data_IF_291265639353
#
_entry.id   IF_291265639353
#
_cell.length_a   1.000
_cell.length_b   1.000
_cell.length_c   1.000
_cell.angle_alpha   90.00
_cell.angle_beta   90.00
_cell.angle_gamma   90.00
#
_symmetry.space_group_name_H-M   'P 1'
#
loop_
_entity.id
_entity.type
_entity.pdbx_description
1 polymer ?
#
# COMPACT_ATOMS: atom_id res chain seq x y z
N UNK A 1 -56.14 -17.95 13.43
CA UNK A 1 -54.81 -18.45 13.56
C UNK A 1 -53.76 -18.53 13.15
N UNK A 2 -53.35 -17.74 12.36
CA UNK A 2 -51.92 -18.51 11.30
C UNK A 2 -51.23 -17.33 11.69
N UNK A 3 -49.98 -17.88 12.20
CA UNK A 3 -48.41 -17.02 12.25
C UNK A 3 -48.09 -16.97 10.60
N UNK A 4 -47.53 -16.57 10.07
CA UNK A 4 -46.10 -16.30 9.34
C UNK A 4 -45.16 -16.02 10.03
N UNK A 5 -44.44 -16.80 10.21
CA UNK A 5 -42.64 -16.66 10.00
C UNK A 5 -42.11 -16.07 8.82
N UNK A 6 -41.70 -14.87 9.25
CA UNK A 6 -40.72 -13.86 8.44
C UNK A 6 -39.32 -14.18 8.97
N UNK A 7 -38.69 -14.87 7.85
CA UNK A 7 -37.32 -15.18 7.93
C UNK A 7 -36.70 -13.92 7.33
N UNK A 8 -36.54 -12.85 8.09
CA UNK A 8 -35.65 -11.54 7.10
C UNK A 8 -34.35 -11.79 6.68
N UNK A 9 -34.03 -12.35 5.29
CA UNK A 9 -33.17 -12.36 4.71
C UNK A 9 -32.56 -11.07 4.30
N UNK A 10 -31.39 -10.51 5.00
CA UNK A 10 -30.58 -9.42 5.19
C UNK A 10 -30.31 -9.21 3.80
N UNK A 11 -30.97 -8.46 2.48
CA UNK A 11 -30.77 -8.46 1.12
C UNK A 11 -29.38 -7.76 1.13
N UNK A 12 -28.23 -8.51 0.30
CA UNK A 12 -27.57 -7.80 -0.17
C UNK A 12 -27.43 -6.42 -1.10
N UNK A 13 -27.99 -5.23 -0.47
CA UNK A 13 -28.34 -4.19 -1.15
C UNK A 13 -27.97 -2.62 -0.79
N UNK A 14 -27.31 -3.28 0.45
CA UNK A 14 -27.08 -1.72 1.48
C UNK A 14 -25.81 -1.23 1.46
N UNK A 15 -25.22 -1.70 0.61
CA UNK A 15 -23.57 -1.57 0.17
C UNK A 15 -22.62 -1.50 -0.80
N UNK A 16 -23.16 -0.15 -2.03
CA UNK A 16 -22.06 -0.05 -3.24
C UNK A 16 -20.88 -0.62 -3.68
N UNK A 17 -20.36 -0.85 -2.66
CA UNK A 17 -19.09 -1.49 -2.76
C UNK A 17 -18.90 -3.44 -2.44
N UNK A 18 -19.62 -3.81 -2.48
CA UNK A 18 -20.00 -4.94 -1.89
C UNK A 18 -20.05 -6.06 -3.29
N UNK A 19 -20.45 -4.91 -4.30
CA UNK A 19 -20.35 -5.49 -5.81
C UNK A 19 -19.03 -6.33 -6.09
N UNK A 20 -18.79 -8.46 -6.13
CA UNK A 20 -18.05 -8.68 -6.71
C UNK A 20 -17.69 -7.82 -7.71
N UNK A 21 -16.26 -7.21 -8.15
CA UNK A 21 -15.93 -7.10 -9.89
C UNK A 21 -16.50 -8.54 -10.37
N UNK A 22 -17.49 -8.22 -11.93
CA UNK A 22 -17.69 -9.04 -12.38
C UNK A 22 -16.25 -9.44 -13.06
N UNK A 23 -16.01 -10.89 -13.07
CA UNK A 23 -15.08 -11.47 -13.38
C UNK A 23 -14.51 -11.31 -15.25
N UNK A 24 -14.21 -10.32 -15.47
CA UNK A 24 -13.56 -10.70 -16.95
C UNK A 24 -13.00 -11.45 -17.25
N UNK A 25 -13.24 -12.05 -18.55
CA UNK A 25 -12.39 -13.22 -18.70
C UNK A 25 -11.49 -12.99 -18.93
N UNK A 26 -10.36 -13.27 -17.91
CA UNK A 26 -8.73 -13.41 -18.28
C UNK A 26 -8.68 -13.64 -20.18
N UNK A 27 -7.98 -12.64 -20.34
CA UNK A 27 -7.26 -12.84 -22.05
C UNK A 27 -6.31 -14.00 -21.88
N UNK A 28 -6.73 -14.85 -22.85
CA UNK A 28 -6.06 -15.95 -23.01
C UNK A 28 -4.44 -15.92 -23.21
N UNK A 29 -4.29 -14.51 -23.88
CA UNK A 29 -2.84 -14.30 -23.46
C UNK A 29 -2.17 -13.10 -23.04
N UNK A 30 -1.48 -13.31 -22.28
CA UNK A 30 -0.71 -12.19 -21.80
C UNK A 30 -0.32 -10.99 -22.30
N UNK A 31 0.46 -11.87 -23.33
CA UNK A 31 1.03 -10.71 -24.64
C UNK A 31 -0.62 -9.54 -25.15
N UNK A 32 -1.34 -9.55 -25.12
CA UNK A 32 -2.67 -8.88 -25.30
C UNK A 32 -2.76 -7.76 -24.43
N UNK A 33 -2.86 -7.60 -23.15
CA UNK A 33 -3.42 -6.55 -21.87
C UNK A 33 -1.93 -6.11 -21.21
N UNK A 34 -1.16 -6.58 -21.72
CA UNK A 34 0.29 -6.28 -20.87
C UNK A 34 0.87 -5.37 -21.62
N UNK A 35 1.68 -3.89 -21.35
CA UNK A 35 2.45 -3.41 -22.16
C UNK A 35 3.63 -4.22 -22.67
N UNK A 36 4.28 -3.93 -23.92
CA UNK A 36 5.82 -4.67 -24.36
C UNK A 36 6.60 -4.21 -23.54
N UNK A 37 6.73 -2.99 -22.76
CA UNK A 37 7.88 -3.18 -21.82
C UNK A 37 8.49 -4.18 -21.00
N UNK A 38 7.39 -4.33 -20.29
CA UNK A 38 6.51 -4.97 -18.95
C UNK A 38 7.33 -6.14 -19.54
N UNK A 39 6.32 -7.30 -20.51
CA UNK A 39 6.46 -8.41 -21.34
C UNK A 39 8.51 -8.48 -21.60
N UNK A 40 8.93 -7.54 -22.00
CA UNK A 40 10.29 -7.62 -22.11
C UNK A 40 11.19 -8.06 -20.97
N UNK A 41 10.53 -7.30 -19.30
CA UNK A 41 11.40 -7.35 -18.71
C UNK A 41 11.45 -8.34 -18.13
N UNK A 42 13.01 -8.92 -18.11
CA UNK A 42 13.49 -10.10 -17.25
C UNK A 42 14.24 -9.48 -16.50
N UNK A 43 14.55 -10.50 -14.97
CA UNK A 43 15.18 -9.99 -14.07
C UNK A 43 16.94 -10.64 -14.50
N UNK A 44 17.41 -9.19 -13.74
CA UNK A 44 19.20 -9.16 -14.15
C UNK A 44 19.65 -9.74 -12.74
N UNK A 45 18.97 -10.32 -11.79
CA UNK A 45 19.13 -10.83 -10.45
C UNK A 45 19.70 -12.29 -10.42
N UNK A 46 20.79 -12.41 -10.34
CA UNK A 46 21.53 -13.58 -10.49
C UNK A 46 21.63 -13.90 -8.96
N UNK A 47 21.29 -15.50 -8.86
CA UNK A 47 21.21 -16.48 -8.25
C UNK A 47 22.07 -15.89 -6.69
N UNK A 48 23.81 -15.52 -7.00
CA UNK A 48 24.37 -15.33 -5.91
C UNK A 48 24.09 -13.78 -5.45
N UNK A 49 23.44 -13.29 -6.21
CA UNK A 49 23.47 -11.50 -5.68
C UNK A 49 21.50 -11.43 -4.78
N UNK A 50 21.17 -12.45 -5.16
CA UNK A 50 20.11 -12.79 -4.20
C UNK A 50 20.65 -13.37 -3.02
N UNK A 51 21.27 -14.47 -2.86
CA UNK A 51 21.50 -15.04 -1.75
C UNK A 51 22.33 -14.32 -0.95
N UNK A 52 23.36 -12.94 -1.15
CA UNK A 52 24.10 -11.91 -0.79
C UNK A 52 22.81 -11.02 0.07
N UNK A 53 22.06 -10.56 -0.98
CA UNK A 53 20.60 -9.56 -0.23
C UNK A 53 20.30 -10.05 1.08
N UNK A 54 19.50 -11.29 0.91
CA UNK A 54 18.99 -12.46 1.40
C UNK A 54 19.89 -12.61 2.75
N UNK A 55 21.48 -12.52 2.51
CA UNK A 55 22.25 -12.74 3.91
C UNK A 55 21.61 -11.49 4.88
N UNK A 56 21.90 -10.18 4.25
CA UNK A 56 21.58 -8.77 4.72
C UNK A 56 20.53 -9.15 6.28
N UNK A 57 19.29 -10.00 5.75
CA UNK A 57 17.93 -9.75 6.27
C UNK A 57 17.35 -8.33 6.33
N UNK A 58 17.78 -7.73 5.31
CA UNK A 58 16.76 -6.24 5.63
C UNK A 58 15.16 -6.29 4.91
N UNK A 59 15.22 -7.62 3.90
CA UNK A 59 13.62 -7.69 3.32
C UNK A 59 13.02 -8.31 4.05
N UNK A 60 12.96 -8.91 5.35
CA UNK A 60 12.06 -9.45 6.18
C UNK A 60 12.16 -9.38 7.59
N UNK A 61 10.71 -9.17 8.06
CA UNK A 61 11.03 -9.53 9.77
C UNK A 61 11.68 -10.46 10.25
N UNK A 62 12.89 -10.33 11.31
CA UNK A 62 13.60 -11.18 11.97
C UNK A 62 12.88 -12.60 12.33
N UNK A 63 11.07 -11.83 13.13
CA UNK A 63 10.45 -13.22 13.70
C UNK A 63 9.67 -14.17 12.77
N UNK A 64 10.05 -13.40 11.44
CA UNK A 64 9.35 -14.18 10.04
C UNK A 64 9.92 -14.74 9.10
N UNK A 65 11.70 -14.75 9.38
CA UNK A 65 12.69 -14.85 8.17
C UNK A 65 12.53 -16.80 7.48
N UNK A 66 12.02 -17.41 8.63
CA UNK A 66 11.72 -18.88 8.17
C UNK A 66 10.39 -19.01 7.65
N UNK A 67 9.61 -17.96 7.56
CA UNK A 67 8.05 -17.67 6.82
C UNK A 67 8.57 -17.73 5.52
N UNK A 68 9.43 -16.97 5.07
CA UNK A 68 9.69 -16.25 3.70
C UNK A 68 10.76 -17.17 2.68
N UNK A 69 10.77 -17.79 1.61
CA UNK A 69 11.89 -17.84 0.77
C UNK A 69 12.28 -17.06 -0.14
N UNK A 70 13.16 -16.54 -0.55
CA UNK A 70 13.34 -15.59 -2.05
C UNK A 70 14.51 -16.08 -2.71
N UNK A 71 13.99 -16.31 -4.15
CA UNK A 71 15.22 -16.75 -5.09
C UNK A 71 15.55 -15.87 -6.20
N UNK A 72 15.92 -16.15 -6.87
CA UNK A 72 16.32 -15.42 -8.17
C UNK A 72 15.40 -15.88 -9.37
N UNK A 73 14.87 -14.94 -10.13
CA UNK A 73 14.10 -15.30 -10.78
C UNK A 73 14.90 -16.41 -12.39
N UNK A 74 13.58 -17.52 -13.15
CA UNK A 74 14.70 -18.10 -13.99
C UNK A 74 14.14 -17.21 -15.40
N UNK A 75 15.36 -17.45 -15.93
CA UNK A 75 15.64 -16.22 -17.48
C UNK A 75 13.96 -16.23 -18.52
N UNK A 76 13.16 -17.28 -18.37
CA UNK A 76 11.62 -16.81 -18.92
C UNK A 76 10.90 -16.35 -18.00
N UNK A 77 10.84 -15.90 -16.48
CA UNK A 77 10.31 -15.49 -16.06
C UNK A 77 10.00 -14.24 -16.27
N UNK A 78 8.70 -13.83 -16.41
CA UNK A 78 8.72 -12.08 -16.88
C UNK A 78 7.99 -11.64 -15.30
N UNK A 79 7.86 -10.26 -15.11
CA UNK A 79 7.54 -9.81 -13.72
C UNK A 79 6.16 -10.23 -13.66
N UNK A 80 5.15 -10.04 -15.01
CA UNK A 80 3.68 -9.93 -14.72
C UNK A 80 3.52 -11.57 -14.99
N UNK A 81 4.26 -12.70 -15.11
CA UNK A 81 3.95 -13.75 -15.14
C UNK A 81 3.38 -14.33 -13.61
N UNK A 82 2.04 -15.13 -14.14
CA UNK A 82 1.49 -16.08 -13.04
C UNK A 82 2.39 -17.32 -12.80
N UNK A 83 1.80 -17.87 -11.26
CA UNK A 83 2.61 -19.14 -11.24
C UNK A 83 2.43 -20.42 -12.13
N UNK A 84 3.43 -20.98 -12.20
CA UNK A 84 3.05 -22.18 -13.11
C UNK A 84 2.31 -22.86 -12.56
N UNK A 85 1.56 -24.41 -13.48
CA UNK A 85 0.76 -24.92 -12.99
C UNK A 85 1.14 -26.45 -11.94
N UNK A 86 0.78 -26.06 -10.67
CA UNK A 86 1.61 -27.21 -9.90
C UNK A 86 3.04 -26.03 -8.76
N UNK A 87 3.03 -24.78 -9.18
CA UNK A 87 3.99 -24.39 -8.65
C UNK A 87 3.42 -23.56 -7.00
N UNK A 88 4.28 -23.46 -6.40
CA UNK A 88 3.97 -22.98 -4.92
C UNK A 88 3.03 -21.12 -5.33
N UNK A 89 2.41 -20.94 -4.69
CA UNK A 89 2.29 -19.57 -4.19
C UNK A 89 3.30 -18.72 -4.20
N UNK A 90 3.95 -17.47 -5.09
CA UNK A 90 4.53 -16.83 -5.42
C UNK A 90 4.18 -15.37 -5.46
N UNK A 91 4.94 -14.37 -4.80
CA UNK A 91 4.99 -12.93 -5.36
C UNK A 91 6.34 -12.37 -5.94
N UNK A 92 6.26 -11.80 -6.81
CA UNK A 92 7.65 -10.76 -7.12
C UNK A 92 7.25 -9.60 -7.06
N UNK A 93 8.78 -9.28 -6.36
CA UNK A 93 8.89 -7.55 -5.28
C UNK A 93 10.33 -7.55 -6.06
N UNK A 94 10.69 -6.04 -6.11
CA UNK A 94 11.42 -5.04 -6.59
C UNK A 94 12.36 -5.33 -5.17
N UNK A 95 13.85 -5.34 -5.74
CA UNK A 95 14.80 -5.25 -4.26
C UNK A 95 14.99 -3.34 -4.11
N UNK A 96 14.49 -2.45 -4.21
CA UNK A 96 14.45 -1.41 -4.05
C UNK A 96 13.40 -0.93 -3.15
N UNK A 97 12.30 -1.80 -3.66
CA UNK A 97 11.25 -1.53 -3.13
C UNK A 97 11.66 -2.22 -1.07
N UNK A 98 12.33 -3.62 -0.93
CA UNK A 98 12.61 -3.14 0.44
C UNK A 98 13.75 -2.75 0.81
N UNK A 99 14.86 -2.26 -0.10
CA UNK A 99 16.15 -1.62 -0.12
C UNK A 99 16.12 0.02 0.39
N UNK A 100 15.54 0.21 -0.40
CA UNK A 100 15.31 1.90 -0.16
C UNK A 100 13.96 2.49 0.40
N UNK A 101 13.04 1.75 0.18
CA UNK A 101 11.47 2.21 0.86
C UNK A 101 11.21 1.62 1.94
N UNK A 102 12.31 0.52 2.63
CA UNK A 102 11.97 -0.27 3.90
C UNK A 102 10.44 -0.83 4.14
N UNK A 103 9.88 -1.51 3.13
CA UNK A 103 8.70 -2.12 3.00
C UNK A 103 9.60 -3.51 3.87
N UNK A 104 8.86 -4.78 4.25
CA UNK A 104 9.60 -5.71 4.97
C UNK A 104 8.20 -7.01 4.85
N UNK A 105 8.21 -8.25 4.60
CA UNK A 105 8.03 -9.06 5.18
C UNK A 105 7.45 -9.34 6.48
N UNK A 106 6.88 -9.98 6.99
CA UNK A 106 5.32 -9.75 6.01
C UNK A 106 4.65 -8.33 5.75
N UNK A 107 3.65 -8.17 4.86
CA UNK A 107 3.81 -6.46 4.44
C UNK A 107 2.56 -6.42 5.84
N UNK A 108 2.67 -4.98 6.10
CA UNK A 108 2.30 -4.51 7.25
C UNK A 108 0.22 -4.36 6.75
N UNK A 109 -0.31 -4.38 7.47
CA UNK A 109 -1.72 -4.12 7.74
C UNK A 109 -2.47 -3.39 6.58
N UNK A 110 -1.78 -2.45 6.59
CA UNK A 110 -1.97 -1.22 5.86
C UNK A 110 -1.84 -1.09 4.02
N UNK A 111 -0.28 -1.68 4.09
CA UNK A 111 0.58 -2.16 2.93
C UNK A 111 -0.42 -3.01 1.75
N UNK A 112 -0.55 -4.50 2.59
CA UNK A 112 -1.75 -5.15 2.32
C UNK A 112 -3.35 -4.94 1.91
N UNK A 113 -3.57 -3.78 2.78
CA UNK A 113 -4.73 -3.14 2.41
C UNK A 113 -5.11 -2.19 1.04
N UNK A 114 -3.50 -1.20 0.60
CA UNK A 114 -3.70 -0.41 0.05
C UNK A 114 -3.83 -1.70 -1.61
N UNK A 115 -3.00 -2.51 -1.50
CA UNK A 115 -2.91 -3.40 -2.93
C UNK A 115 -4.18 -4.46 -2.68
N UNK A 116 -4.69 -4.59 -2.05
CA UNK A 116 -6.08 -5.07 -2.00
C UNK A 116 -7.05 -4.04 -2.27
N UNK A 117 -7.15 -3.27 -1.77
CA UNK A 117 -7.83 -2.00 -2.37
C UNK A 117 -8.16 -1.88 -4.13
N UNK A 118 -6.86 -1.81 -4.25
CA UNK A 118 -6.77 -1.70 -5.67
C UNK A 118 -6.46 -2.50 -6.78
N UNK A 119 -6.89 -3.63 -6.10
CA UNK A 119 -6.58 -5.13 -6.62
C UNK A 119 -5.07 -5.70 -7.73
N UNK A 120 -3.63 -5.01 -6.65
CA UNK A 120 -2.88 -5.14 -7.33
C UNK A 120 -1.58 -6.13 -6.71
N UNK A 121 -0.70 -6.42 -7.71
CA UNK A 121 0.36 -7.28 -6.87
C UNK A 121 1.13 -6.28 -6.82
N UNK A 122 1.97 -6.91 -5.47
CA UNK A 122 3.21 -5.72 -5.16
C UNK A 122 4.02 -5.81 -5.99
N UNK A 123 4.88 -6.52 -7.34
CA UNK A 123 4.98 -5.70 -8.21
C UNK A 123 4.40 -5.10 -9.65
N UNK A 124 2.91 -4.95 -9.76
CA UNK A 124 2.53 -4.41 -9.93
C UNK A 124 2.45 -2.65 -9.59
N UNK A 125 2.59 -2.57 -8.47
CA UNK A 125 2.53 -0.92 -8.06
C UNK A 125 4.06 -0.60 -8.17
N UNK A 126 4.11 0.80 -9.06
CA UNK A 126 5.32 1.11 -8.88
C UNK A 126 6.12 1.73 -7.75
N UNK A 127 7.28 1.12 -7.44
CA UNK A 127 7.99 1.92 -6.98
C UNK A 127 7.79 3.45 -5.94
N UNK A 128 7.66 4.26 -6.99
CA UNK A 128 7.21 5.45 -6.59
C UNK A 128 5.73 5.48 -5.69
N UNK A 129 4.65 4.31 -5.90
CA UNK A 129 3.90 4.24 -4.99
C UNK A 129 3.79 3.82 -3.67
N UNK A 130 4.95 2.71 -3.42
CA UNK A 130 5.39 2.22 -2.18
C UNK A 130 6.02 3.62 -1.39
N UNK A 131 6.79 4.30 -2.27
CA UNK A 131 7.43 5.42 -1.41
C UNK A 131 6.28 6.72 -0.72
N UNK A 132 4.88 6.55 -1.60
CA UNK A 132 4.13 7.34 -1.24
C UNK A 132 3.08 6.71 0.01
N UNK A 133 3.35 5.04 0.21
CA UNK A 133 2.74 4.27 0.95
C UNK A 133 3.54 4.99 2.60
N UNK A 134 4.84 4.51 2.11
CA UNK A 134 5.94 5.07 3.51
C UNK A 134 5.27 6.24 4.19
N UNK A 135 5.61 7.39 3.46
CA UNK A 135 5.51 8.46 3.19
C UNK A 135 4.31 8.85 4.05
N UNK A 136 3.26 8.41 3.86
CA UNK A 136 1.69 8.45 4.35
C UNK A 136 1.85 7.50 6.03
N UNK A 137 2.61 6.87 5.69
CA UNK A 137 2.29 5.87 7.04
C UNK A 137 3.18 7.07 8.39
N UNK A 138 4.53 7.82 8.25
CA UNK A 138 5.10 8.53 8.85
C UNK A 138 4.34 9.80 9.11
N UNK A 139 3.32 10.06 8.12
CA UNK A 139 2.67 11.05 8.46
C UNK A 139 1.80 10.93 9.55
N UNK A 140 0.54 9.84 8.90
CA UNK A 140 -0.18 9.02 9.98
C UNK A 140 0.26 8.74 11.41
N UNK A 141 1.75 8.43 11.80
CA UNK A 141 2.53 8.19 12.60
C UNK A 141 2.49 9.50 13.71
N UNK A 142 3.03 10.65 12.69
CA UNK A 142 3.43 11.58 13.42
C UNK A 142 2.17 11.90 14.41
N UNK A 143 0.66 12.15 13.74
CA UNK A 143 -0.70 11.89 14.14
C UNK A 143 -1.05 11.48 14.94
N UNK A 144 -0.72 10.14 15.06
CA UNK A 144 -1.04 8.98 16.01
C UNK A 144 -2.39 8.20 15.37
N UNK A 145 -2.21 8.41 14.30
CA UNK A 145 -3.57 8.38 13.52
C UNK A 145 -3.46 6.79 12.40
N UNK A 146 -3.98 5.59 12.65
CA UNK A 146 -3.92 4.51 11.87
C UNK A 146 -4.51 4.85 10.45
N UNK A 147 -3.44 4.64 9.80
CA UNK A 147 -2.97 4.89 8.51
C UNK A 147 -4.25 3.65 7.40
N UNK A 148 -5.66 3.80 6.63
CA UNK A 148 -6.12 3.33 5.94
C UNK A 148 -6.07 3.51 4.40
N UNK A 149 -6.31 2.53 3.59
CA UNK A 149 -6.29 2.57 2.58
C UNK A 149 -7.08 3.66 1.37
N UNK A 150 -8.36 3.56 2.25
CA UNK A 150 -9.78 4.79 1.75
C UNK A 150 -9.17 6.29 2.32
N UNK A 151 -8.24 6.55 3.67
CA UNK A 151 -7.68 7.73 3.44
C UNK A 151 -6.48 7.94 2.61
N UNK A 152 -6.14 6.73 2.03
CA UNK A 152 -4.62 7.43 1.60
C UNK A 152 -5.60 7.46 0.03
N UNK A 153 -6.51 6.91 -0.62
CA UNK A 153 -7.26 7.12 -1.68
C UNK A 153 -8.23 8.51 -2.03
N UNK A 154 -8.19 9.13 -0.91
CA UNK A 154 -8.92 10.43 -0.75
C UNK A 154 -7.57 11.51 -1.07
N UNK A 155 -6.50 11.29 -1.04
CA UNK A 155 -5.47 12.12 -1.94
C UNK A 155 -4.83 11.86 -2.53
N UNK A 156 -4.74 10.35 -3.05
CA UNK A 156 -4.04 10.27 -4.23
C UNK A 156 -5.30 9.23 -5.02
N UNK A 157 -4.83 8.61 -6.37
CA UNK A 157 -5.89 7.91 -6.71
C UNK A 157 -4.79 6.93 -8.04
N UNK A 158 -5.21 5.36 -7.90
CA UNK A 158 -4.32 4.94 -9.30
C UNK A 158 -5.08 5.18 -10.33
N UNK A 159 -3.29 5.59 -10.81
CA UNK A 159 -3.15 5.76 -12.89
C UNK A 159 -2.67 4.14 -13.36
N UNK A 160 -3.88 3.85 -14.11
CA UNK A 160 -3.21 2.83 -14.79
C UNK A 160 -3.23 2.58 -16.12
N UNK A 161 -1.89 2.44 -16.83
CA UNK A 161 -1.95 2.75 -18.24
C UNK A 161 -2.10 1.62 -19.37
N UNK A 162 -2.85 1.44 -20.40
CA UNK A 162 -3.32 0.67 -21.43
C UNK A 162 -2.48 1.04 -22.35
N UNK A 163 -2.08 -0.20 -23.13
CA UNK A 163 -2.06 -1.31 -22.19
C UNK A 163 -1.34 -1.76 -20.59
N UNK A 164 -1.48 -2.48 -20.36
CA UNK A 164 -1.18 -2.49 -18.70
C UNK A 164 0.61 -2.39 -18.47
N UNK A 165 0.88 -1.16 -17.72
CA UNK A 165 2.03 -0.73 -16.87
C UNK A 165 2.28 -0.81 -15.75
N UNK A 166 2.91 -0.44 -15.26
CA UNK A 166 3.27 0.22 -13.76
C UNK A 166 2.11 0.73 -13.08
N UNK A 167 1.14 0.34 -12.16
CA UNK A 167 0.36 1.05 -11.64
C UNK A 167 1.14 2.47 -10.55
N UNK A 168 0.75 3.43 -10.59
CA UNK A 168 1.30 4.47 -10.13
C UNK A 168 0.66 5.61 -9.15
N UNK A 169 0.51 5.49 -8.14
CA UNK A 169 -0.23 6.58 -6.98
C UNK A 169 0.02 8.27 -7.35
N UNK A 170 -1.29 8.79 -8.12
CA UNK A 170 -0.69 10.19 -8.83
C UNK A 170 -1.63 10.74 -7.67
N UNK A 171 -1.02 12.19 -7.16
CA UNK A 171 -1.91 13.14 -6.31
C UNK A 171 -3.22 13.51 -6.85
N UNK A 172 -4.28 13.65 -5.91
CA UNK A 172 -5.40 14.50 -6.71
C UNK A 172 -5.47 15.55 -6.25
N UNK A 173 -6.19 16.54 -7.68
CA UNK A 173 -6.07 17.96 -8.01
C UNK A 173 -5.83 18.71 -6.39
N UNK A 174 -4.83 19.46 -5.88
CA UNK A 174 -5.23 20.34 -4.86
C UNK A 174 -4.87 19.31 -3.64
N UNK A 175 -4.88 18.26 -3.58
CA UNK A 175 -4.74 17.30 -2.33
C UNK A 175 -3.31 16.59 -2.06
N UNK A 176 -2.48 16.81 -3.39
CA UNK A 176 -0.85 16.82 -2.87
C UNK A 176 -0.13 16.79 -1.48
N UNK A 177 -0.04 15.75 -1.13
CA UNK A 177 0.80 15.95 -0.07
C UNK A 177 1.99 15.24 -0.17
N UNK A 178 2.54 14.99 -0.66
CA UNK A 178 4.36 14.19 -1.57
C UNK A 178 4.13 14.81 -2.81
N UNK A 179 5.89 15.64 -3.25
CA UNK A 179 5.99 15.10 -4.21
C UNK A 179 6.11 14.49 -5.14
N UNK A 180 6.60 14.32 -6.13
CA UNK A 180 7.16 12.72 -6.96
C UNK A 180 8.05 12.27 -6.32
N UNK A 181 8.23 10.80 -6.35
CA UNK A 181 9.23 9.60 -5.89
C UNK A 181 9.97 9.49 -7.03
N UNK A 182 10.87 9.98 -7.48
CA UNK A 182 12.10 9.94 -8.50
C UNK A 182 12.36 8.49 -8.30
N UNK A 183 12.49 7.93 -9.51
CA UNK A 183 13.22 6.73 -9.90
C UNK A 183 13.19 6.17 -10.67
N UNK A 184 14.47 6.05 -11.30
CA UNK A 184 14.53 5.79 -12.63
C UNK A 184 14.03 4.33 -13.51
N UNK A 185 13.43 3.81 -14.60
CA UNK A 185 13.09 2.31 -14.66
C UNK A 185 13.86 1.67 -14.44
N UNK A 186 15.50 2.12 -15.46
CA UNK A 186 16.50 1.07 -14.82
C UNK A 186 17.24 0.70 -13.58
N UNK A 187 16.18 1.91 -12.63
CA UNK A 187 17.05 1.61 -11.06
C UNK A 187 16.25 0.56 -10.46
N UNK A 188 14.94 -0.27 -10.90
CA UNK A 188 14.39 -0.86 -10.43
C UNK A 188 13.95 -2.09 -11.14
N UNK A 189 13.31 -2.14 -12.33
CA UNK A 189 12.53 -3.14 -13.54
C UNK A 189 13.53 -4.32 -13.41
N UNK A 190 14.66 -4.02 -13.78
CA UNK A 190 16.00 -5.34 -13.56
C UNK A 190 15.53 -6.20 -11.92
N UNK A 191 15.75 -5.04 -11.46
CA UNK A 191 15.84 -5.79 -9.75
C UNK A 191 14.36 -6.48 -8.72
N UNK A 192 14.19 -7.66 -9.94
CA UNK A 192 13.05 -8.03 -8.87
C UNK A 192 13.87 -9.84 -8.41
N UNK A 193 13.26 -10.33 -8.14
CA UNK A 193 12.86 -11.90 -7.26
C UNK A 193 11.07 -12.46 -7.03
N UNK A 194 11.68 -13.50 -7.14
CA UNK A 194 10.46 -14.45 -6.40
C UNK A 194 10.70 -14.29 -5.04
N UNK A 195 9.45 -14.48 -3.98
CA UNK A 195 9.68 -14.49 -3.04
C UNK A 195 8.25 -15.84 -2.58
N UNK A 196 8.47 -17.03 -2.04
CA UNK A 196 7.51 -18.12 -1.88
C UNK A 196 7.28 -18.01 -0.36
N UNK A 197 5.61 -18.03 -0.03
CA UNK A 197 5.65 -18.15 1.33
C UNK A 197 5.88 -19.48 1.47
N UNK A 198 6.37 -20.31 3.01
CA UNK A 198 6.54 -21.34 3.56
C UNK A 198 4.84 -22.04 3.82
N UNK A 199 4.58 -23.46 3.87
CA UNK A 199 3.26 -23.50 4.51
C UNK A 199 1.65 -22.93 4.91
N UNK A 200 1.35 -22.22 3.79
CA UNK A 200 -0.21 -21.55 4.40
C UNK A 200 0.18 -20.61 4.97
N UNK A 201 1.80 -20.23 5.14
CA UNK A 201 1.77 -18.83 5.39
C UNK A 201 1.42 -17.40 4.79
N UNK A 202 0.72 -16.19 5.31
CA UNK A 202 0.32 -15.34 4.58
C UNK A 202 1.63 -14.45 4.48
N UNK A 203 1.72 -14.03 2.99
CA UNK A 203 2.27 -12.78 2.80
C UNK A 203 1.89 -11.29 2.91
N UNK A 204 1.07 -11.33 4.03
CA UNK A 204 0.39 -10.40 5.31
C UNK A 204 0.15 -10.46 6.41
N UNK A 205 0.53 -9.53 7.10
CA UNK A 205 0.48 -9.70 8.47
C UNK A 205 -1.27 -9.91 8.66
N UNK A 206 -2.21 -9.74 7.71
CA UNK A 206 -3.33 -10.03 8.13
C UNK A 206 -3.99 -10.89 7.21
N UNK A 207 -5.66 -11.20 7.66
CA UNK A 207 -6.44 -11.96 6.80
C UNK A 207 -7.01 -11.43 5.11
N UNK A 208 -7.14 -10.16 5.32
CA UNK A 208 -7.02 -9.71 3.82
C UNK A 208 -5.52 -10.26 2.51
N UNK A 209 -6.20 -10.94 1.77
CA UNK A 209 -5.31 -11.27 0.79
C UNK A 209 -5.60 -10.39 -0.61
N UNK A 210 -4.29 -9.86 -0.90
CA UNK A 210 -4.28 -9.07 -2.30
C UNK A 210 -3.86 -9.37 -3.27
N UNK A 211 -4.02 -9.79 -4.60
CA UNK A 211 -3.70 -10.48 -6.32
C UNK A 211 -2.01 -10.77 -6.01
N UNK A 212 -1.48 -11.88 -5.94
CA UNK A 212 -0.38 -12.27 -5.75
C UNK A 212 0.62 -11.82 -7.24
N UNK A 213 -0.53 -12.34 -8.44
CA UNK A 213 0.48 -11.79 -9.61
C UNK A 213 -0.55 -11.03 -10.43
N UNK A 214 0.05 -10.03 -11.82
CA UNK A 214 -0.40 -8.76 -12.15
C UNK A 214 -1.94 -9.09 -12.50
N UNK A 215 -2.82 -8.37 -12.38
CA UNK A 215 -4.03 -8.23 -12.97
C UNK A 215 -4.29 -7.01 -13.65
N UNK A 216 -5.32 -7.13 -14.37
CA UNK A 216 -5.73 -6.32 -15.35
C UNK A 216 -7.24 -5.64 -14.56
N UNK A 217 -6.53 -4.40 -14.06
CA UNK A 217 -7.77 -3.64 -13.14
C UNK A 217 -7.98 -2.21 -13.90
N UNK A 218 -9.22 -1.80 -13.66
CA UNK A 218 -9.81 -0.43 -13.48
C UNK A 218 -9.10 0.71 -12.93
N UNK A 219 -8.84 2.00 -13.73
CA UNK A 219 -8.36 2.85 -13.17
C UNK A 219 -9.39 3.51 -12.26
N UNK A 220 -8.84 3.70 -10.51
CA UNK A 220 -9.25 3.80 -9.18
C UNK A 220 -9.59 5.11 -9.23
N UNK A 221 -10.23 6.32 -10.23
CA UNK A 221 -10.10 7.52 -10.17
C UNK A 221 -11.02 8.13 -9.22
N UNK A 222 -12.47 7.50 -8.87
CA UNK A 222 -13.51 7.84 -7.82
C UNK A 222 -13.22 8.20 -6.31
N UNK A 223 -12.92 9.18 -5.18
CA UNK A 223 -12.84 9.52 -3.84
C UNK A 223 -13.67 8.49 -3.68
N UNK A 224 -13.31 7.60 -2.67
CA UNK A 224 -13.80 7.21 -1.69
C UNK A 224 -14.73 7.56 -0.61
N UNK A 225 -15.43 7.12 -0.68
CA UNK A 225 -16.55 7.38 0.82
C UNK A 225 -15.65 6.84 2.38
N UNK A 226 -15.35 7.76 2.81
CA UNK A 226 -14.58 7.83 3.90
C UNK A 226 -15.17 7.18 4.96
N UNK A 227 -14.81 6.65 6.02
CA UNK A 227 -15.49 6.32 7.50
C UNK A 227 -15.51 7.65 8.07
N UNK A 228 -16.33 8.23 9.10
CA UNK A 228 -16.88 8.65 10.03
C UNK A 228 -15.30 9.36 10.53
N UNK A 229 -14.41 7.87 10.97
CA UNK A 229 -13.04 8.12 11.86
C UNK A 229 -12.18 8.88 10.87
N UNK A 230 -11.90 8.11 9.72
CA UNK A 230 -11.00 9.04 8.41
C UNK A 230 -11.63 10.33 7.97
N UNK A 231 -12.80 10.53 8.05
CA UNK A 231 -13.35 12.11 7.53
C UNK A 231 -12.84 13.03 8.99
N UNK A 232 -12.72 12.52 10.03
CA UNK A 232 -11.79 13.17 11.37
C UNK A 232 -10.72 13.65 11.18
N UNK A 233 -9.67 12.58 10.51
CA UNK A 233 -8.59 13.28 10.15
C UNK A 233 -7.89 14.01 8.88
N UNK A 234 -8.66 13.99 8.18
CA UNK A 234 -8.71 14.84 6.63
C UNK A 234 -8.08 16.12 7.41
N UNK A 235 -8.70 17.16 7.64
CA UNK A 235 -8.63 18.68 7.79
C UNK A 235 -7.09 18.49 8.63
N UNK A 236 -6.34 17.53 9.41
CA UNK A 236 -5.20 17.25 10.14
C UNK A 236 -4.30 17.29 8.61
N UNK A 237 -4.63 16.26 8.06
CA UNK A 237 -3.43 15.74 6.73
C UNK A 237 -3.59 17.13 5.76
N UNK A 238 -4.69 17.80 5.52
CA UNK A 238 -5.14 19.05 4.69
C UNK A 238 -4.02 20.44 5.14
N UNK A 239 -3.66 20.34 6.48
CA UNK A 239 -3.43 21.57 6.90
C UNK A 239 -1.90 21.19 6.92
N UNK A 240 -1.32 20.12 6.36
CA UNK A 240 0.13 19.83 6.20
C UNK A 240 0.36 20.24 4.92
N UNK A 241 2.20 21.28 4.66
CA UNK A 241 2.79 21.68 3.53
C UNK A 241 2.14 20.90 2.51
N UNK A 242 2.04 21.37 1.55
CA UNK A 242 1.74 20.27 0.21
C UNK A 242 2.82 20.00 -0.65
N UNK A 243 2.95 19.18 -1.03
CA UNK A 243 4.09 18.51 -1.88
C UNK A 243 5.68 18.34 -1.33
N UNK A 244 5.12 17.97 -0.04
CA UNK A 244 6.57 17.81 1.13
C UNK A 244 7.30 16.53 0.08
N UNK A 245 8.69 16.48 0.66
CA UNK A 245 9.72 15.89 -0.39
C UNK A 245 9.68 14.41 0.05
N UNK A 246 8.58 13.54 -0.66
CA UNK A 246 8.60 11.64 -0.61
C UNK A 246 10.07 11.23 0.10
N UNK A 247 11.10 11.57 -0.92
CA UNK A 247 12.64 10.71 -0.55
C UNK A 247 13.00 11.18 0.58
N UNK A 248 12.55 12.49 1.01
CA UNK A 248 13.52 12.94 2.30
C UNK A 248 12.31 12.12 3.33
N UNK A 249 11.45 12.28 3.41
CA UNK A 249 9.92 11.89 3.94
C UNK A 249 9.71 10.36 4.32
N UNK A 250 10.41 9.05 3.08
CA UNK A 250 10.22 7.56 3.43
C UNK A 250 12.01 7.76 3.99
N UNK A 251 12.68 8.22 3.95
CA UNK A 251 14.26 8.05 4.35
C UNK A 251 14.15 8.41 6.28
N UNK A 252 13.19 9.71 6.50
CA UNK A 252 13.15 9.73 7.62
C UNK A 252 11.91 8.75 8.31
N UNK A 253 11.32 7.72 7.91
CA UNK A 253 10.29 7.27 8.24
C UNK A 253 11.26 5.69 8.37
N UNK A 254 12.49 5.00 8.09
CA UNK A 254 13.26 3.99 8.11
C UNK A 254 14.44 4.46 10.05
N UNK A 255 14.36 5.82 10.48
CA UNK A 255 14.86 5.95 11.31
C UNK A 255 13.99 5.74 12.68
N UNK A 256 14.82 5.35 13.89
CA UNK A 256 13.69 5.48 14.79
C UNK A 256 13.08 5.89 15.69
N UNK A 257 13.78 7.19 15.28
CA UNK A 257 13.18 9.02 15.87
C UNK A 257 12.50 9.25 15.07
N UNK A 258 11.99 8.74 13.75
CA UNK A 258 11.20 9.18 12.78
C UNK A 258 10.55 10.94 12.99
N UNK A 259 9.50 10.48 13.91
CA UNK A 259 8.49 11.42 14.20
C UNK A 259 9.72 12.85 15.31
N UNK A 260 10.47 13.04 15.44
CA UNK A 260 11.44 13.93 15.72
C UNK A 260 12.06 14.31 14.49
N UNK A 261 12.63 13.86 13.54
CA UNK A 261 13.01 14.10 12.73
C UNK A 261 11.90 14.69 11.65
N UNK A 262 10.43 14.08 11.41
CA UNK A 262 9.61 15.12 10.59
C UNK A 262 9.63 16.19 11.61
N UNK A 263 9.43 15.75 12.65
CA UNK A 263 9.04 17.99 13.23
C UNK A 263 9.86 19.20 12.61
N UNK A 264 11.87 18.23 12.74
CA UNK A 264 12.55 19.50 12.52
C UNK A 264 12.34 19.50 11.23
N UNK A 265 12.05 18.38 10.02
CA UNK A 265 11.72 18.78 8.62
C UNK A 265 10.64 20.24 8.66
N UNK A 266 9.75 19.55 9.01
CA UNK A 266 8.20 20.57 8.98
C UNK A 266 8.99 22.04 9.63
N UNK A 267 9.49 22.19 10.47
CA UNK A 267 10.48 23.52 11.04
C UNK A 267 11.49 24.33 10.24
N UNK A 268 11.77 23.28 9.29
CA UNK A 268 12.75 23.63 7.89
C UNK A 268 11.62 24.34 7.00
N UNK A 269 10.69 23.88 7.14
CA UNK A 269 9.63 24.44 5.79
C UNK A 269 9.15 25.51 6.48
N UNK A 270 9.60 26.10 7.18
CA UNK A 270 8.86 27.35 8.18
C UNK A 270 6.98 27.00 8.57
N UNK A 271 6.84 26.01 8.88
CA UNK A 271 5.13 25.34 8.94
C UNK A 271 5.16 25.13 10.55
N UNK A 272 4.55 25.96 11.52
CA UNK A 272 4.31 25.76 12.62
C UNK A 272 3.18 24.81 12.93
N UNK A 273 3.78 23.51 13.13
CA UNK A 273 2.44 22.17 13.39
C UNK A 273 2.59 22.51 15.01
N UNK A 274 2.58 23.12 15.45
CA UNK A 274 2.75 22.84 17.21
C UNK A 274 1.18 22.95 17.36
N UNK A 275 0.20 24.31 16.47
CA UNK A 275 -1.28 24.04 16.68
C UNK A 275 -2.21 22.96 16.67
N UNK A 276 -1.42 22.36 15.45
CA UNK A 276 -2.51 21.27 14.54
C UNK A 276 -2.35 20.03 15.44
N UNK A 277 -1.27 19.98 15.98
CA UNK A 277 -0.44 18.72 17.02
C UNK A 277 -0.97 18.38 18.14
N UNK A 278 -1.19 20.02 18.48
CA UNK A 278 -1.49 19.65 20.13
C UNK A 278 -3.62 19.74 19.84
N UNK A 279 -3.91 19.72 18.92
CA UNK A 279 -5.52 19.79 18.51
C UNK A 279 -5.91 18.10 18.26
N UNK A 280 -4.53 17.64 17.45
CA UNK A 280 -5.09 16.07 16.78
C UNK A 280 -4.62 15.26 17.77
N UNK A 281 -3.50 15.63 19.31
CA UNK A 281 -3.47 15.20 20.33
C UNK A 281 -4.77 15.56 21.18
N UNK A 282 -4.92 16.50 21.62
CA UNK A 282 -6.94 16.48 22.55
C UNK A 282 -7.58 15.45 22.02
N UNK A 283 -7.93 15.39 20.59
CA UNK A 283 -9.20 14.62 19.99
C UNK A 283 -8.56 13.39 20.32
N UNK A 284 -7.40 13.19 20.19
CA UNK A 284 -7.10 11.46 20.29
C UNK A 284 -7.40 10.70 21.59
N UNK A 285 -7.39 11.77 22.69
CA UNK A 285 -7.14 11.58 23.91
C UNK A 285 -8.84 11.85 24.54
N UNK A 286 -9.74 12.64 23.81
CA UNK A 286 -11.05 12.81 23.75
C UNK A 286 -11.83 11.10 23.44
N UNK A 287 -11.04 11.11 22.46
CA UNK A 287 -11.40 9.70 21.68
C UNK A 287 -11.50 8.02 22.55
N UNK A 288 -10.41 8.15 23.11
CA UNK A 288 -9.88 7.35 24.04
C UNK A 288 -10.89 7.31 25.27
N UNK A 289 -10.77 8.16 25.87
CA UNK A 289 -12.02 8.64 26.79
C UNK A 289 -13.18 8.23 26.24
N UNK A 290 -14.09 8.39 25.36
CA UNK A 290 -15.09 8.38 24.64
C UNK A 290 -15.04 6.73 24.66
N UNK A 291 -14.24 5.64 24.26
CA UNK A 291 -14.21 4.52 23.76
C UNK A 291 -14.02 3.37 25.44
N UNK A 292 -13.78 4.28 26.29
CA UNK A 292 -13.77 3.70 27.69
C UNK A 292 -14.94 3.71 28.00
N UNK A 293 -15.62 4.65 27.82
CA UNK A 293 -17.37 4.98 28.33
C UNK A 293 -18.41 4.50 27.37
N UNK A 294 -17.82 3.66 26.46
CA UNK A 294 -18.86 3.36 25.56
C UNK A 294 -19.86 4.60 24.83
N UNK A 295 -18.91 5.87 24.58
CA UNK A 295 -19.62 6.68 23.89
C UNK A 295 -19.76 7.09 22.59
N UNK A 296 -20.28 8.22 22.01
CA UNK A 296 -20.02 8.20 20.71
C UNK A 296 -18.41 9.23 20.45
N UNK A 297 -17.40 8.94 19.44
CA UNK A 297 -16.43 9.43 19.37
C UNK A 297 -16.64 10.86 18.63
N UNK A 298 -16.07 11.71 19.56
CA UNK A 298 -15.69 13.20 19.06
C UNK A 298 -15.12 13.44 17.76
N UNK A 299 -15.81 14.51 16.89
CA UNK A 299 -15.27 15.04 15.79
C UNK A 299 -14.98 16.07 15.99
N UNK A 300 -14.29 16.45 15.03
CA UNK A 300 -13.75 18.01 14.40
C UNK A 300 -14.56 18.69 14.22
N UNK A 301 -14.82 19.76 14.47
CA UNK A 301 -16.19 20.81 13.53
C UNK A 301 -15.29 21.49 12.96
N UNK A 302 -16.04 21.60 12.00
CA UNK A 302 -14.99 22.41 10.94
C UNK A 302 -14.63 23.80 10.53
#
# INVERSE_FOLDING_TARGET
MSAPSSSSSLEVSDFPFLSSPERESKPADLRQWVDEEVWLQASFYLSPLVSHYISEKTWCATAYASHFQAVACHPIDRVCHPSFHGERDFIYVYEPVFRLLGVTLPFQHFEAEVLWALGLAPSQLHPSGWAVIQAFRLVCRFYGVIPTAALLLFFYYSDVPTPASWVRLVPRTGRDLFSEYQISSSAFRPWFFKVYACERRSFAATARSFPLHWQLVPNVSKVPVLSPEDQTWVPFLEALPRGMDCKALVEMALRPDATAHFKDYLRDQNFNFRPVLTQAKVLMRARADALLRNEALPRVDP
#
